data_IF_627863637114
#
_entry.id   IF_627863637114
#
_cell.length_a   1.000
_cell.length_b   1.000
_cell.length_c   1.000
_cell.angle_alpha   90.00
_cell.angle_beta   90.00
_cell.angle_gamma   90.00
#
_symmetry.space_group_name_H-M   'P 1'
#
loop_
_entity.id
_entity.type
_entity.pdbx_description
1 polymer ?
#
# COMPACT_ATOMS: atom_id res chain seq x y z
N UNK A 1 10.60 -18.33 -4.73
CA UNK A 1 10.86 -16.92 -5.61
C UNK A 1 10.27 -16.14 -5.23
N UNK A 2 11.04 -15.18 -4.49
CA UNK A 2 10.32 -14.11 -3.20
C UNK A 2 9.86 -13.08 -5.02
N UNK A 3 8.30 -12.71 -4.92
CA UNK A 3 7.63 -11.78 -5.36
C UNK A 3 8.13 -10.41 -5.78
N UNK A 4 8.57 -10.12 -4.22
CA UNK A 4 9.51 -9.06 -4.53
C UNK A 4 10.56 -8.31 -5.44
N UNK A 5 11.29 -9.44 -5.46
CA UNK A 5 12.37 -9.27 -6.63
C UNK A 5 12.61 -8.93 -8.18
N UNK A 6 11.19 -9.38 -8.83
CA UNK A 6 11.25 -8.84 -10.41
C UNK A 6 10.45 -7.52 -10.93
N UNK A 7 9.76 -7.41 -9.66
CA UNK A 7 9.05 -5.53 -9.71
C UNK A 7 10.27 -4.97 -9.84
N UNK A 8 11.10 -5.01 -8.72
CA UNK A 8 12.38 -3.57 -8.13
C UNK A 8 13.57 -3.75 -9.64
N UNK A 9 13.15 -4.92 -10.34
CA UNK A 9 14.21 -4.67 -11.81
C UNK A 9 13.36 -3.94 -12.82
N UNK A 10 12.20 -4.14 -13.32
CA UNK A 10 11.67 -3.73 -13.80
C UNK A 10 11.23 -2.02 -14.59
N UNK A 11 11.24 -1.67 -13.18
CA UNK A 11 10.65 -0.09 -12.87
C UNK A 11 12.27 0.68 -13.01
N UNK A 12 13.15 -0.29 -12.97
CA UNK A 12 14.90 0.47 -12.79
C UNK A 12 15.35 1.31 -14.44
N UNK A 13 14.71 0.56 -15.37
CA UNK A 13 15.34 1.27 -16.76
C UNK A 13 14.35 2.80 -17.34
N UNK A 14 13.24 2.92 -16.98
CA UNK A 14 12.75 3.68 -17.37
C UNK A 14 12.66 5.13 -16.52
N UNK A 15 13.57 5.31 -15.29
CA UNK A 15 13.23 6.61 -14.70
C UNK A 15 14.32 7.42 -14.30
N UNK A 16 14.98 6.42 -15.10
CA UNK A 16 16.89 7.80 -15.00
C UNK A 16 16.50 8.48 -15.91
N UNK A 17 16.85 10.11 -15.52
CA UNK A 17 17.23 11.12 -16.03
C UNK A 17 15.65 11.71 -16.53
N UNK A 18 15.34 13.02 -15.45
CA UNK A 18 15.23 14.25 -16.02
C UNK A 18 16.25 14.84 -16.14
N UNK A 19 16.70 16.22 -16.87
CA UNK A 19 18.04 16.65 -17.51
C UNK A 19 18.01 17.72 -16.36
N UNK A 20 19.39 18.14 -15.99
CA UNK A 20 19.40 19.41 -15.35
C UNK A 20 19.76 20.65 -16.45
N UNK A 21 18.96 21.50 -16.49
CA UNK A 21 19.78 23.01 -17.39
C UNK A 21 21.59 22.46 -17.39
N UNK A 22 22.11 22.59 -16.37
CA UNK A 22 23.41 22.53 -16.62
C UNK A 22 23.96 20.80 -16.70
N UNK A 23 24.78 20.51 -18.00
CA UNK A 23 25.08 19.28 -18.50
C UNK A 23 24.73 18.19 -17.95
N UNK A 24 24.08 17.76 -19.09
CA UNK A 24 23.89 15.77 -18.69
C UNK A 24 25.15 15.05 -18.56
N UNK A 25 24.93 14.49 -18.01
CA UNK A 25 25.78 13.21 -17.43
C UNK A 25 26.70 13.07 -18.38
N UNK A 26 28.15 12.50 -18.67
CA UNK A 26 28.68 11.68 -19.32
C UNK A 26 28.30 10.28 -19.65
N UNK A 27 28.11 9.64 -21.06
CA UNK A 27 27.41 8.81 -20.68
C UNK A 27 28.45 7.40 -20.13
N UNK A 28 29.35 7.17 -19.84
CA UNK A 28 30.55 6.90 -19.09
C UNK A 28 29.95 7.09 -17.61
N UNK A 29 29.76 8.68 -16.72
CA UNK A 29 28.85 8.74 -15.74
C UNK A 29 27.71 8.09 -15.11
N UNK A 30 26.57 7.92 -17.02
CA UNK A 30 25.42 8.10 -16.61
C UNK A 30 25.30 5.93 -16.87
N UNK A 31 26.40 5.63 -16.55
CA UNK A 31 26.57 4.07 -16.99
C UNK A 31 27.06 3.45 -15.59
N UNK A 32 27.80 4.17 -15.01
CA UNK A 32 28.02 3.91 -14.12
C UNK A 32 27.13 4.32 -12.60
N UNK A 33 26.27 4.95 -12.85
CA UNK A 33 25.04 5.69 -11.55
C UNK A 33 24.21 4.42 -12.40
N UNK A 34 23.58 4.10 -13.38
CA UNK A 34 23.30 2.69 -13.63
C UNK A 34 23.38 1.49 -13.06
N UNK A 35 24.74 1.06 -13.06
CA UNK A 35 24.93 -0.04 -12.21
C UNK A 35 25.16 -0.12 -10.96
N UNK A 36 25.38 1.08 -10.02
CA UNK A 36 25.50 1.26 -8.92
C UNK A 36 23.93 0.81 -8.68
N UNK A 37 22.90 1.95 -9.09
CA UNK A 37 21.21 1.65 -8.91
C UNK A 37 20.67 0.17 -9.02
N UNK A 38 21.65 -0.83 -10.02
CA UNK A 38 21.27 -2.00 -10.29
C UNK A 38 21.47 -2.52 -9.02
N UNK A 39 22.54 -2.48 -8.51
CA UNK A 39 23.20 -3.12 -7.11
C UNK A 39 22.28 -3.12 -5.73
N UNK A 40 21.82 -1.68 -5.98
CA UNK A 40 21.40 -1.20 -4.73
C UNK A 40 20.05 -1.62 -4.76
N UNK A 41 19.47 -2.52 -5.99
CA UNK A 41 17.88 -2.91 -6.29
C UNK A 41 18.26 -4.87 -5.95
N UNK A 42 19.84 -5.20 -6.37
CA UNK A 42 19.61 -6.39 -5.93
C UNK A 42 19.32 -6.80 -4.68
N UNK A 43 20.70 -6.36 -3.79
CA UNK A 43 20.84 -5.91 -2.43
C UNK A 43 19.40 -5.41 -1.65
N UNK A 44 18.47 -5.18 -2.03
CA UNK A 44 17.24 -4.86 -1.51
C UNK A 44 16.24 -6.22 -1.91
N UNK A 45 17.02 -6.78 -2.97
CA UNK A 45 15.95 -8.49 -3.48
C UNK A 45 16.18 -9.39 -2.48
N UNK A 46 17.56 -9.22 -2.51
CA UNK A 46 18.39 -10.08 -1.31
C UNK A 46 18.16 -9.90 -0.05
N UNK A 47 17.10 -9.05 0.53
CA UNK A 47 16.65 -8.48 1.64
C UNK A 47 17.68 -8.05 2.66
N UNK A 48 18.50 -7.13 1.50
CA UNK A 48 19.84 -6.39 2.58
C UNK A 48 19.49 -4.89 2.64
N UNK A 49 18.31 -4.62 3.31
CA UNK A 49 17.63 -3.63 3.34
C UNK A 49 18.93 -1.93 3.62
N UNK A 50 19.66 -2.15 4.74
CA UNK A 50 20.32 -1.23 4.69
C UNK A 50 21.43 -1.18 3.99
N UNK A 51 22.42 -2.33 3.35
CA UNK A 51 23.51 -1.90 2.35
C UNK A 51 23.25 -1.34 0.80
N UNK A 52 21.45 -1.85 0.48
CA UNK A 52 20.53 -1.07 -0.45
C UNK A 52 20.20 0.18 -0.62
N UNK A 53 19.81 0.62 1.03
CA UNK A 53 19.74 1.74 1.43
C UNK A 53 21.16 3.09 0.98
N UNK A 54 22.17 2.69 1.47
CA UNK A 54 23.57 3.09 1.77
C UNK A 54 23.96 3.30 0.03
N UNK A 55 24.24 2.39 -0.72
CA UNK A 55 24.30 2.76 -2.38
C UNK A 55 23.06 3.37 -2.78
N UNK A 56 21.54 3.12 -2.66
CA UNK A 56 20.61 4.63 -3.09
C UNK A 56 21.20 6.15 -2.42
N UNK A 57 21.78 6.06 -1.44
CA UNK A 57 22.03 7.68 -1.07
C UNK A 57 23.32 8.38 -1.01
N UNK A 58 24.46 7.02 -1.54
CA UNK A 58 25.50 7.41 -2.46
C UNK A 58 24.86 8.12 -3.42
N UNK A 59 23.90 7.18 -4.54
CA UNK A 59 24.02 7.89 -5.37
C UNK A 59 23.29 9.27 -5.74
N UNK A 60 21.79 9.53 -4.39
CA UNK A 60 21.30 10.81 -4.26
C UNK A 60 22.16 11.64 -3.65
N UNK A 61 23.21 11.38 -2.80
CA UNK A 61 24.47 12.51 -2.59
C UNK A 61 25.21 13.33 -3.90
N UNK A 62 25.36 12.57 -5.30
CA UNK A 62 25.57 12.86 -6.38
C UNK A 62 24.43 13.56 -7.42
N UNK A 63 23.47 13.03 -7.21
CA UNK A 63 22.16 13.28 -8.03
C UNK A 63 21.06 13.17 -7.17
N UNK A 64 20.48 14.17 -6.52
CA UNK A 64 19.65 14.59 -5.62
C UNK A 64 18.25 14.14 -5.92
N UNK A 65 17.89 14.54 -7.50
CA UNK A 65 17.06 14.07 -7.89
C UNK A 65 16.93 12.80 -9.29
N UNK A 66 17.67 11.92 -8.57
CA UNK A 66 17.74 10.32 -9.42
C UNK A 66 16.83 9.87 -8.56
N UNK A 67 15.55 9.64 -9.74
CA UNK A 67 14.12 9.70 -9.20
C UNK A 67 14.33 7.92 -8.47
N UNK A 68 14.86 7.24 -9.73
CA UNK A 68 14.89 5.75 -9.22
C UNK A 68 15.77 5.76 -7.71
N UNK A 69 16.91 6.26 -7.42
CA UNK A 69 16.66 5.87 -5.63
C UNK A 69 16.09 6.88 -4.85
N UNK A 70 15.59 7.69 -5.04
CA UNK A 70 14.07 8.31 -4.24
C UNK A 70 13.24 7.18 -3.94
N UNK A 71 12.52 6.82 -5.59
CA UNK A 71 11.42 5.90 -5.16
C UNK A 71 11.86 4.31 -4.26
N UNK A 72 12.95 3.80 -4.62
CA UNK A 72 13.27 2.78 -4.05
C UNK A 72 13.97 3.41 -2.06
N UNK A 73 14.41 4.03 -1.97
CA UNK A 73 14.87 4.63 -0.70
C UNK A 73 13.50 5.00 0.53
N UNK A 74 12.27 5.50 -0.32
CA UNK A 74 11.01 5.22 -0.06
C UNK A 74 10.32 4.25 0.07
N UNK A 75 10.46 3.27 -0.56
CA UNK A 75 9.83 2.33 -0.72
C UNK A 75 10.56 1.25 0.60
N UNK A 76 11.18 1.42 0.71
CA UNK A 76 12.37 0.26 1.77
C UNK A 76 12.17 1.13 3.26
N UNK A 77 12.04 2.19 2.96
CA UNK A 77 12.14 2.73 4.71
C UNK A 77 10.36 2.33 5.27
N UNK A 78 9.88 2.49 3.97
CA UNK A 78 8.17 2.42 4.13
C UNK A 78 8.01 -0.01 4.77
N UNK A 79 9.14 0.03 4.12
CA UNK A 79 9.31 -1.35 4.68
C UNK A 79 9.84 -1.77 6.47
N UNK A 80 10.59 -1.01 6.28
CA UNK A 80 11.11 -0.94 7.85
C UNK A 80 10.65 0.01 9.05
N UNK A 81 9.00 0.53 8.53
CA UNK A 81 8.34 1.27 9.50
C UNK A 81 8.81 2.62 9.91
N UNK A 82 10.25 3.07 8.82
CA UNK A 82 10.08 4.40 9.20
C UNK A 82 10.01 5.71 8.35
N UNK A 83 9.09 6.17 8.50
CA UNK A 83 7.75 6.40 8.08
C UNK A 83 7.88 7.79 7.71
N UNK A 84 8.63 8.44 8.50
CA UNK A 84 8.88 9.87 8.11
C UNK A 84 10.32 10.28 6.94
N UNK A 85 10.93 9.03 7.19
CA UNK A 85 12.13 8.95 6.18
C UNK A 85 11.61 8.56 4.90
N UNK A 86 10.54 7.79 4.58
CA UNK A 86 10.29 7.18 3.55
C UNK A 86 9.35 8.17 2.88
N UNK A 87 8.55 9.29 3.55
CA UNK A 87 7.78 9.97 2.96
C UNK A 87 8.45 11.35 2.74
N UNK A 88 9.69 11.79 3.06
CA UNK A 88 10.88 12.51 3.01
C UNK A 88 11.34 12.13 1.40
N UNK A 89 11.88 11.25 1.06
CA UNK A 89 12.31 10.70 -0.39
C UNK A 89 11.05 10.66 -0.77
N UNK A 90 9.96 10.22 -1.06
CA UNK A 90 8.96 10.44 -1.47
C UNK A 90 8.19 10.81 -1.81
N UNK A 91 8.38 12.12 -1.16
CA UNK A 91 7.66 13.87 -1.37
C UNK A 91 8.64 14.32 -2.18
N UNK A 92 9.88 14.10 -2.43
CA UNK A 92 10.63 14.11 -3.83
C UNK A 92 10.55 13.88 -5.12
N UNK A 93 10.43 12.38 -4.98
CA UNK A 93 9.87 11.45 -6.35
C UNK A 93 8.78 12.03 -7.06
N UNK A 94 7.25 12.30 -6.24
CA UNK A 94 6.06 12.20 -6.29
C UNK A 94 6.10 14.07 -7.09
N UNK A 95 7.07 15.05 -6.22
CA UNK A 95 7.37 16.44 -7.10
C UNK A 95 7.82 15.63 -8.58
N UNK A 96 8.65 14.79 -8.41
CA UNK A 96 9.16 14.61 -10.44
C UNK A 96 8.50 14.49 -10.75
N UNK A 97 7.33 12.81 -10.71
CA UNK A 97 6.87 11.54 -11.50
C UNK A 97 5.31 11.97 -10.60
N UNK A 98 4.51 12.72 -10.94
CA UNK A 98 3.23 12.82 -9.77
C UNK A 98 2.28 12.29 -10.27
N UNK A 99 2.47 11.14 -11.37
CA UNK A 99 1.53 10.16 -11.84
C UNK A 99 1.74 8.81 -11.44
N UNK A 100 2.95 9.00 -10.45
CA UNK A 100 4.01 7.58 -10.97
C UNK A 100 3.05 6.64 -9.70
N UNK A 101 2.26 5.66 -10.17
CA UNK A 101 1.32 4.45 -9.23
C UNK A 101 2.18 4.22 -7.83
N UNK A 102 3.38 3.67 -7.95
CA UNK A 102 4.04 3.40 -6.84
C UNK A 102 4.45 4.18 -5.89
N UNK A 103 4.90 5.60 -6.31
CA UNK A 103 5.28 6.71 -5.39
C UNK A 103 3.70 7.20 -4.48
N UNK A 104 3.01 7.47 -5.65
CA UNK A 104 1.79 7.70 -4.87
C UNK A 104 1.20 6.67 -3.44
N UNK A 105 1.12 5.11 -3.95
CA UNK A 105 0.73 4.48 -3.06
C UNK A 105 1.99 4.12 -1.67
N UNK A 106 2.80 4.55 -2.04
CA UNK A 106 4.24 4.66 -0.78
C UNK A 106 3.62 5.99 -0.41
N UNK A 107 3.97 6.94 -1.09
CA UNK A 107 3.09 8.21 -0.11
C UNK A 107 1.87 8.39 0.22
N UNK A 108 0.77 7.14 0.14
CA UNK A 108 -0.37 7.08 1.15
C UNK A 108 0.05 5.86 2.32
N UNK A 109 0.80 5.60 1.78
CA UNK A 109 1.21 4.41 3.18
C UNK A 109 2.06 5.18 4.38
N UNK A 110 3.00 6.41 3.41
CA UNK A 110 4.29 6.77 4.30
C UNK A 110 3.52 7.79 5.45
N UNK A 111 2.50 8.49 4.86
CA UNK A 111 1.52 9.49 5.42
C UNK A 111 0.49 8.56 6.41
N UNK A 112 -0.14 7.67 6.10
CA UNK A 112 -0.89 6.93 7.02
C UNK A 112 0.08 6.27 8.40
N UNK A 113 1.54 6.32 8.04
CA UNK A 113 2.16 5.44 9.15
C UNK A 113 2.77 6.89 9.84
N UNK A 114 2.97 7.96 9.31
CA UNK A 114 2.88 9.41 10.13
C UNK A 114 1.86 9.45 11.09
N UNK A 115 0.69 9.11 10.69
CA UNK A 115 -0.41 9.56 11.79
C UNK A 115 -1.21 10.76 10.86
N UNK A 116 -0.73 10.98 9.67
CA UNK A 116 -0.99 12.13 8.67
C UNK A 116 -1.68 12.02 7.55
N UNK A 117 -2.97 11.21 7.99
CA UNK A 117 -4.34 10.89 7.16
C UNK A 117 -5.24 11.58 6.39
N UNK A 118 -4.98 12.37 7.00
CA UNK A 118 -5.48 14.10 6.02
C UNK A 118 -4.15 14.40 4.93
N UNK A 119 -3.01 14.54 5.54
CA UNK A 119 -2.14 14.62 4.05
C UNK A 119 -2.21 12.95 2.67
N UNK A 120 -2.56 12.38 3.30
CA UNK A 120 -2.16 11.33 2.44
C UNK A 120 -3.91 11.09 1.40
N UNK A 121 -4.58 11.93 1.40
CA UNK A 121 -6.29 11.98 0.91
C UNK A 121 -5.80 12.56 -0.46
N UNK A 122 -5.01 13.74 -0.51
CA UNK A 122 -4.69 13.71 -2.37
C UNK A 122 -4.24 13.12 -3.21
N UNK A 123 -2.93 12.23 -2.22
CA UNK A 123 -2.50 11.44 -3.19
C UNK A 123 -3.35 9.99 -3.21
N UNK A 124 -4.25 9.14 -2.19
CA UNK A 124 -5.18 8.52 -2.67
C UNK A 124 -6.06 8.77 -3.70
N UNK A 125 -6.50 10.23 -3.97
CA UNK A 125 -7.66 10.26 -4.92
C UNK A 125 -7.22 10.90 -6.41
N UNK A 126 -5.78 10.60 -6.27
CA UNK A 126 -4.77 10.97 -7.40
C UNK A 126 -5.04 9.58 -7.63
N UNK A 127 -4.62 8.07 -6.89
CA UNK A 127 -4.31 6.72 -7.55
C UNK A 127 -5.29 6.21 -8.01
N UNK A 128 -6.48 6.68 -7.41
CA UNK A 128 -7.81 6.35 -8.01
C UNK A 128 -8.41 6.90 -8.85
N UNK A 129 -8.06 8.49 -9.25
CA UNK A 129 -8.03 9.23 -10.65
C UNK A 129 -7.40 8.31 -11.65
N UNK A 130 -6.20 7.67 -11.56
CA UNK A 130 -5.45 7.56 -12.74
C UNK A 130 -5.99 6.17 -13.18
N UNK A 131 -6.53 5.12 -12.28
CA UNK A 131 -7.35 3.90 -12.35
C UNK A 131 -8.43 3.87 -13.28
N UNK A 132 -9.26 5.13 -12.06
CA UNK A 132 -10.91 5.40 -13.74
C UNK A 132 -10.69 5.87 -14.94
N UNK A 133 -9.46 7.04 -14.67
CA UNK A 133 -9.13 7.51 -16.54
C UNK A 133 -8.31 6.09 -17.38
N UNK A 134 -8.26 5.42 -17.12
CA UNK A 134 -7.09 4.34 -17.48
C UNK A 134 -5.83 4.77 -17.90
N UNK A 135 -5.22 5.89 -17.06
CA UNK A 135 -3.91 6.25 -17.54
C UNK A 135 -2.80 5.46 -17.47
N UNK A 136 -3.39 4.76 -16.04
CA UNK A 136 -2.08 3.00 -15.73
C UNK A 136 -2.99 1.99 -16.11
N UNK A 137 -2.18 1.26 -16.77
CA UNK A 137 -2.66 0.09 -17.15
C UNK A 137 -2.49 -0.86 -15.82
N UNK A 138 -1.13 -0.81 -15.53
CA UNK A 138 -1.27 -1.76 -14.00
C UNK A 138 -2.02 -1.54 -12.69
N UNK A 139 -2.42 -0.21 -12.89
CA UNK A 139 -3.68 0.07 -11.80
C UNK A 139 -4.85 -0.66 -12.20
N UNK A 140 -5.23 -0.36 -14.01
CA UNK A 140 -6.60 -0.94 -13.95
C UNK A 140 -6.54 -2.60 -13.91
N UNK A 141 -5.85 -3.37 -13.55
CA UNK A 141 -5.57 -4.68 -12.96
C UNK A 141 -5.58 -5.00 -11.86
N UNK A 142 -4.93 -3.97 -11.13
CA UNK A 142 -4.83 -4.29 -9.66
C UNK A 142 -6.21 -4.06 -9.22
N UNK A 143 -6.13 -5.26 -8.14
CA UNK A 143 -7.61 -5.40 -7.32
C UNK A 143 -7.75 -4.19 -6.02
N UNK A 144 -6.86 -3.69 -5.15
CA UNK A 144 -6.22 -3.28 -4.75
C UNK A 144 -4.77 -2.61 -3.99
N UNK A 145 -4.52 -2.16 -3.23
CA UNK A 145 -3.21 -1.68 -2.69
C UNK A 145 -3.08 -1.40 -0.99
N UNK A 146 -1.94 -1.82 -0.27
CA UNK A 146 -1.35 -1.47 0.53
C UNK A 146 -1.67 0.18 1.13
N UNK A 147 -2.75 0.29 1.65
CA UNK A 147 -3.00 1.33 2.44
C UNK A 147 -2.22 1.92 3.43
N UNK A 148 -1.54 1.43 4.11
CA UNK A 148 -1.53 1.26 5.59
C UNK A 148 -0.99 0.08 6.15
N UNK A 149 0.86 0.08 6.79
CA UNK A 149 1.09 -0.92 7.89
C UNK A 149 1.12 -0.15 9.10
N UNK A 150 0.64 -1.43 9.95
CA UNK A 150 0.51 -0.86 11.84
C UNK A 150 1.20 -1.87 12.53
N UNK A 151 2.53 -1.27 12.49
CA UNK A 151 3.18 -2.33 13.77
C UNK A 151 2.50 -2.81 14.89
N UNK A 152 2.40 -4.09 15.42
CA UNK A 152 1.94 -4.20 16.52
C UNK A 152 2.77 -5.29 17.24
N UNK A 153 3.70 -4.56 18.09
CA UNK A 153 4.70 -4.47 19.19
C UNK A 153 4.15 -5.97 19.72
N UNK A 154 5.35 -7.18 19.22
CA UNK A 154 5.29 -8.61 19.85
C UNK A 154 4.64 -9.50 19.14
N UNK A 155 3.34 -8.88 18.23
CA UNK A 155 2.58 -9.44 17.53
C UNK A 155 2.72 -9.48 15.78
N UNK A 156 3.56 -9.16 15.80
CA UNK A 156 3.74 -8.62 14.32
C UNK A 156 3.22 -6.83 13.64
N UNK A 157 2.59 -7.16 12.70
CA UNK A 157 1.92 -5.92 12.04
C UNK A 157 0.84 -6.36 11.51
N UNK A 158 -0.05 -5.14 11.26
CA UNK A 158 -1.56 -5.05 9.86
C UNK A 158 -0.79 -4.48 8.55
N UNK A 159 -1.20 -5.23 7.72
CA UNK A 159 -1.56 -4.57 6.70
C UNK A 159 -3.00 -4.57 6.17
N UNK A 160 -3.04 -3.34 6.02
CA UNK A 160 -4.59 -2.52 5.70
C UNK A 160 -4.29 -2.47 3.99
N UNK A 161 -5.34 -3.37 3.40
CA UNK A 161 -5.83 -3.26 1.83
C UNK A 161 -6.83 -2.43 1.73
N UNK A 162 -6.55 -1.35 0.48
CA UNK A 162 -7.80 -0.88 0.01
C UNK A 162 -7.98 -0.89 -1.58
N UNK A 163 -9.64 -1.41 -1.35
CA UNK A 163 -9.86 -2.18 -3.01
C UNK A 163 -10.31 -0.96 -3.88
N UNK A 164 -10.10 -0.87 -4.83
CA UNK A 164 -10.24 -0.06 -6.15
C UNK A 164 -11.87 0.14 -6.10
N UNK A 165 -12.07 -0.69 -6.62
CA UNK A 165 -13.63 -1.14 -6.89
C UNK A 165 -14.52 -1.89 -5.73
N UNK A 166 -15.14 -1.20 -5.42
CA UNK A 166 -16.56 -1.03 -4.44
C UNK A 166 -17.72 -2.37 -5.41
N UNK A 167 -18.08 -3.59 -4.21
CA UNK A 167 -19.05 -4.44 -4.98
C UNK A 167 -19.52 -5.40 -3.96
N UNK A 168 -20.85 -5.66 -4.39
CA UNK A 168 -21.34 -6.61 -3.49
C UNK A 168 -20.38 -7.84 -3.23
N UNK A 169 -20.20 -8.40 -1.90
CA UNK A 169 -19.00 -9.13 -1.24
C UNK A 169 -17.81 -9.38 -2.02
N UNK A 170 -17.36 -7.68 -2.67
CA UNK A 170 -15.88 -7.40 -2.24
C UNK A 170 -15.30 -6.41 -1.08
N UNK A 171 -14.56 -6.81 -1.06
CA UNK A 171 -14.38 -6.19 0.65
C UNK A 171 -13.93 -4.73 0.17
N UNK A 172 -13.75 -3.54 0.43
CA UNK A 172 -13.42 -1.88 0.49
C UNK A 172 -12.76 -1.96 1.14
N UNK A 173 -12.00 -2.48 2.34
CA UNK A 173 -10.84 -2.87 2.75
C UNK A 173 -10.97 -4.20 3.46
N UNK A 174 -9.42 -4.45 4.22
CA UNK A 174 -9.29 -5.94 4.40
C UNK A 174 -8.11 -5.40 5.52
N UNK A 175 -7.87 -6.14 6.21
CA UNK A 175 -6.70 -5.55 7.45
C UNK A 175 -6.06 -7.22 7.94
N UNK A 176 -5.03 -7.42 7.43
CA UNK A 176 -4.64 -8.97 7.12
C UNK A 176 -3.32 -8.54 8.61
N UNK A 177 -3.98 -9.09 9.69
CA UNK A 177 -3.01 -9.55 10.78
C UNK A 177 -1.91 -10.00 10.24
N UNK A 178 -0.35 -10.10 9.95
CA UNK A 178 0.64 -10.36 9.75
C UNK A 178 1.70 -11.07 11.21
N UNK A 179 1.94 -12.60 11.06
CA UNK A 179 2.86 -12.87 11.57
C UNK A 179 4.05 -12.32 11.55
N UNK A 180 4.75 -12.41 10.35
CA UNK A 180 5.73 -12.36 9.50
C UNK A 180 5.41 -11.93 7.61
N UNK A 181 6.02 -11.77 7.05
CA UNK A 181 5.73 -11.78 5.26
C UNK A 181 4.89 -12.63 5.05
N UNK A 182 4.68 -13.64 5.19
CA UNK A 182 3.75 -14.81 4.38
C UNK A 182 3.08 -15.92 5.14
N UNK A 183 3.06 -15.24 6.14
CA UNK A 183 1.79 -15.95 7.37
C UNK A 183 0.60 -14.67 8.29
N UNK A 184 -0.66 -14.88 7.16
CA UNK A 184 -1.57 -14.13 7.62
C UNK A 184 -2.04 -15.12 9.03
N UNK A 185 -2.17 -14.52 10.36
CA UNK A 185 -3.03 -14.90 11.32
C UNK A 185 -4.05 -14.76 11.43
N UNK A 186 -4.36 -13.60 11.02
CA UNK A 186 -6.37 -13.08 11.21
C UNK A 186 -6.62 -12.08 9.79
N UNK A 187 -7.64 -12.00 9.72
CA UNK A 187 -8.12 -11.57 8.56
C UNK A 187 -9.37 -11.02 8.57
N UNK A 188 -9.78 -9.45 8.80
CA UNK A 188 -10.96 -9.01 9.06
C UNK A 188 -11.29 -8.24 7.61
N UNK A 189 -12.23 -7.64 7.38
CA UNK A 189 -12.60 -7.66 6.09
C UNK A 189 -14.57 -6.73 6.29
N UNK A 190 -14.45 -5.37 5.52
CA UNK A 190 -15.28 -4.52 5.30
C UNK A 190 -15.69 -4.35 4.36
N UNK A 191 -17.24 -5.29 4.33
CA UNK A 191 -17.33 -5.81 2.46
C UNK A 191 -19.19 -5.21 2.98
N UNK A 192 -19.86 -5.03 1.86
CA UNK A 192 -20.79 -4.60 1.30
C UNK A 192 -21.69 -6.13 0.78
N UNK A 193 -22.87 -6.05 1.74
CA UNK A 193 -23.70 -7.41 1.75
C UNK A 193 -24.44 -7.21 0.54
N UNK A 194 -24.54 -8.50 -0.08
CA UNK A 194 -25.72 -7.84 -1.53
C UNK A 194 -27.20 -7.39 -0.62
N UNK A 195 -27.82 -7.36 -1.83
CA UNK A 195 -29.19 -6.54 -1.31
C UNK A 195 -30.44 -7.32 -0.37
N UNK A 196 -30.44 -8.45 -1.33
CA UNK A 196 -31.38 -9.57 -0.93
C UNK A 196 -31.03 -9.84 0.37
N UNK A 197 -29.57 -10.36 1.03
CA UNK A 197 -29.15 -10.49 2.41
C UNK A 197 -29.85 -9.20 2.94
N UNK A 198 -29.37 -8.46 3.20
CA UNK A 198 -29.25 -6.38 3.82
C UNK A 198 -30.74 -6.52 4.01
N UNK A 199 -31.60 -6.98 3.10
CA UNK A 199 -33.15 -7.32 3.06
C UNK A 199 -33.41 -8.06 4.35
N UNK A 200 -33.13 -9.52 4.32
CA UNK A 200 -33.31 -10.20 5.05
C UNK A 200 -33.12 -9.69 6.80
N UNK A 201 -31.69 -8.84 6.71
CA UNK A 201 -30.94 -8.83 8.27
C UNK A 201 -32.04 -7.47 8.71
N UNK A 202 -32.49 -6.78 7.55
CA UNK A 202 -33.35 -5.35 8.47
C UNK A 202 -34.41 -6.28 8.95
N UNK A 203 -35.37 -7.40 7.93
CA UNK A 203 -36.44 -7.60 8.65
C UNK A 203 -36.29 -8.43 9.69
N UNK A 204 -35.22 -8.67 10.50
CA UNK A 204 -34.92 -9.50 11.69
C UNK A 204 -34.11 -8.12 12.57
N UNK A 205 -34.30 -7.27 12.27
CA UNK A 205 -33.26 -6.27 13.13
C UNK A 205 -33.65 -4.55 12.61
N UNK A 206 -34.84 -4.49 13.91
CA UNK A 206 -35.24 -3.15 13.39
C UNK A 206 -34.21 -1.82 13.62
N UNK A 207 -32.64 -2.12 14.53
CA UNK A 207 -32.14 -1.21 13.98
C UNK A 207 -30.94 -0.83 12.85
N UNK A 208 -31.50 -1.49 11.59
CA UNK A 208 -30.18 -1.13 10.34
C UNK A 208 -31.22 -0.34 9.97
N UNK A 209 -30.96 0.65 9.64
CA UNK A 209 -31.99 2.07 8.44
C UNK A 209 -31.59 1.38 7.34
N UNK A 210 -32.54 1.74 6.48
CA UNK A 210 -32.50 1.55 4.92
C UNK A 210 -31.39 1.74 4.48
N UNK A 211 -31.06 0.63 3.14
CA UNK A 211 -29.88 1.13 2.68
C UNK A 211 -28.78 0.09 2.73
N UNK A 212 -27.79 0.40 1.76
CA UNK A 212 -26.66 -0.93 1.90
C UNK A 212 -26.23 -0.86 3.33
N UNK A 213 -26.28 -2.54 3.08
CA UNK A 213 -25.69 -2.96 4.85
C UNK A 213 -24.50 -3.25 4.28
N UNK A 214 -23.60 -3.04 5.44
CA UNK A 214 -22.06 -3.56 5.69
C UNK A 214 -21.27 -4.28 6.49
N UNK A 215 -20.67 -5.35 6.47
CA UNK A 215 -20.52 -6.19 7.65
C UNK A 215 -18.92 -6.22 7.83
N UNK A 216 -18.72 -5.92 9.09
CA UNK A 216 -17.00 -6.00 9.49
C UNK A 216 -17.14 -8.00 9.98
N UNK A 217 -16.22 -8.43 8.52
CA UNK A 217 -16.19 -9.99 8.86
C UNK A 217 -15.16 -10.73 9.24
N UNK A 218 -14.98 -11.75 9.28
CA UNK A 218 -13.88 -12.56 9.25
C UNK A 218 -13.93 -13.98 8.16
N UNK A 219 -13.53 -14.20 7.76
CA UNK A 219 -13.62 -15.43 6.33
C UNK A 219 -12.49 -16.80 7.71
N UNK A 220 -13.06 -17.75 8.19
CA UNK A 220 -12.24 -18.59 9.03
C UNK A 220 -12.12 -20.20 7.98
N UNK A 221 -11.31 -20.22 7.62
CA UNK A 221 -10.08 -21.65 7.26
C UNK A 221 -10.35 -22.95 7.96
N UNK A 222 -10.19 -23.76 7.73
CA UNK A 222 -9.89 -25.14 8.22
C UNK A 222 -9.38 -25.82 7.42
N UNK A 223 -8.20 -26.46 7.49
CA UNK A 223 -7.13 -27.57 6.59
C UNK A 223 -7.36 -26.69 5.56
N UNK A 224 -6.75 -24.93 5.14
CA UNK A 224 -6.73 -24.42 4.31
C UNK A 224 -7.85 -23.94 3.17
N UNK A 225 -9.36 -24.68 3.78
CA UNK A 225 -10.57 -24.90 3.25
C UNK A 225 -11.51 -23.14 3.92
N UNK A 226 -12.21 -23.05 2.74
CA UNK A 226 -13.35 -22.03 3.67
C UNK A 226 -14.18 -22.77 4.36
N UNK A 227 -14.41 -22.14 5.63
CA UNK A 227 -15.19 -23.02 6.34
C UNK A 227 -17.01 -22.09 6.35
N UNK A 228 -16.91 -21.34 7.05
CA UNK A 228 -17.60 -19.94 7.22
C UNK A 228 -16.96 -18.66 7.36
N UNK A 229 -18.01 -17.57 7.30
CA UNK A 229 -18.02 -16.23 7.61
C UNK A 229 -17.89 -15.57 9.24
N UNK A 230 -17.40 -15.24 10.35
CA UNK A 230 -17.81 -14.54 11.48
C UNK A 230 -17.90 -13.51 10.88
N UNK A 231 -19.55 -12.80 11.29
CA UNK A 231 -19.62 -11.21 11.28
C UNK A 231 -19.43 -10.80 12.96
N UNK A 232 -18.71 -9.86 12.84
CA UNK A 232 -18.29 -9.03 14.29
C UNK A 232 -19.60 -8.08 14.65
N UNK A 233 -19.84 -7.10 13.55
CA UNK A 233 -20.37 -6.27 13.12
C UNK A 233 -21.29 -5.94 11.86
N UNK A 234 -22.34 -5.44 12.22
CA UNK A 234 -22.95 -5.38 10.79
C UNK A 234 -23.31 -3.48 11.15
N UNK A 235 -23.55 -2.53 10.41
CA UNK A 235 -23.55 -1.42 10.42
C UNK A 235 -24.42 -1.15 8.63
N UNK A 236 -25.71 -0.08 8.61
CA UNK A 236 -26.33 0.74 7.73
C UNK A 236 -25.46 2.02 7.30
N UNK A 237 -25.22 2.15 5.96
CA UNK A 237 -24.37 2.96 5.45
C UNK A 237 -22.58 2.83 5.32
N UNK A 238 -22.15 3.59 4.49
CA UNK A 238 -21.19 3.37 4.74
C UNK A 238 -20.37 4.10 6.06
N UNK A 239 -19.46 3.15 6.60
CA UNK A 239 -18.76 3.50 7.85
C UNK A 239 -17.18 4.74 7.20
N UNK A 240 -17.16 5.54 7.82
CA UNK A 240 -15.80 5.91 7.62
C UNK A 240 -13.99 5.37 7.94
N UNK A 241 -13.62 5.44 6.78
CA UNK A 241 -12.48 5.11 7.48
C UNK A 241 -11.57 4.88 8.63
N UNK A 242 -12.34 5.99 9.41
CA UNK A 242 -11.01 6.28 10.50
C UNK A 242 -11.78 5.58 11.87
N UNK A 243 -13.21 5.59 11.66
CA UNK A 243 -14.09 4.56 12.65
C UNK A 243 -14.09 3.07 12.47
N UNK A 244 -14.14 2.59 11.39
CA UNK A 244 -13.63 1.27 10.81
C UNK A 244 -12.28 0.86 11.95
N UNK A 245 -11.52 1.68 11.60
CA UNK A 245 -9.72 1.61 11.69
C UNK A 245 -9.89 1.50 13.47
N UNK A 246 -10.37 2.39 13.78
CA UNK A 246 -10.66 1.79 15.31
C UNK A 246 -11.33 0.31 15.70
N UNK A 247 -12.59 0.21 15.47
CA UNK A 247 -13.18 -0.70 15.61
C UNK A 247 -12.18 -2.03 15.29
N UNK A 248 -11.51 -2.22 14.35
CA UNK A 248 -10.78 -3.23 13.54
C UNK A 248 -9.66 -3.69 14.74
N UNK A 249 -9.38 -2.50 15.28
CA UNK A 249 -7.95 -2.17 16.15
C UNK A 249 -8.65 -3.25 17.41
N UNK A 250 -9.50 -2.63 18.06
CA UNK A 250 -10.11 -3.06 19.16
C UNK A 250 -10.38 -4.48 19.04
N UNK A 251 -10.50 -5.25 17.95
CA UNK A 251 -10.83 -6.85 17.46
C UNK A 251 -9.74 -7.64 17.58
N UNK A 252 -8.54 -6.80 16.73
CA UNK A 252 -7.61 -7.68 16.39
C UNK A 252 -6.47 -7.34 17.71
N UNK A 253 -6.85 -6.63 18.99
CA UNK A 253 -6.51 -7.14 20.48
C UNK A 253 -6.89 -7.78 21.39
N UNK A 254 -8.15 -8.32 21.01
CA UNK A 254 -8.49 -9.70 21.61
C UNK A 254 -7.89 -10.63 21.50
#
# INVERSE_FOLDING_TARGET
>A
MNRNAWWMLVLAGMLAWGGRADGAPTPARAAELRQRFEEGCRLAAEDRLEPALEVFAEILREDGEARGSLLMSGLLENRRFRFAEAAGHLEQFVRLEPDHEQGLMGMVKALHGCGRAGDAEPFRLRLHRLRQTGKSAKLAVMASYEREVIPLPGKGWVSVQEYFDEGELKPRWSWLQMKDERTIQRRLQWVRLPESEAQLLRAGNPGLAPGPVFALSEPLYEGGEFRRTKIHQLLSGSAGYVELRQRVLALLAQ
#
